data_IF_267533871599
#
_entry.id   IF_267533871599
#
_cell.length_a   1.000
_cell.length_b   1.000
_cell.length_c   1.000
_cell.angle_alpha   90.00
_cell.angle_beta   90.00
_cell.angle_gamma   90.00
#
_symmetry.space_group_name_H-M   'P 1'
#
loop_
_entity.id
_entity.type
_entity.pdbx_description
1 polymer ?
#
# COMPACT_ATOMS: atom_id res chain seq x y z
N UNK A 1 -65.16 -35.81 -48.41
CA UNK A 1 -64.33 -35.91 -47.28
C UNK A 1 -63.59 -34.74 -47.52
N UNK A 2 -63.68 -33.47 -47.04
CA UNK A 2 -62.63 -32.51 -47.21
C UNK A 2 -61.71 -32.20 -46.02
N UNK A 3 -60.82 -32.54 -45.56
CA UNK A 3 -59.72 -32.08 -43.97
C UNK A 3 -59.02 -30.45 -44.74
N UNK A 4 -59.57 -29.33 -44.53
CA UNK A 4 -58.82 -28.44 -44.40
C UNK A 4 -57.44 -28.60 -43.34
N UNK A 5 -56.13 -28.39 -43.40
CA UNK A 5 -55.04 -28.10 -42.69
C UNK A 5 -55.27 -26.18 -42.97
N UNK A 6 -55.46 -25.59 -41.62
CA UNK A 6 -55.10 -24.21 -41.46
C UNK A 6 -53.38 -24.64 -41.35
N UNK A 7 -52.36 -23.60 -41.67
CA UNK A 7 -51.32 -23.80 -41.46
C UNK A 7 -51.32 -22.04 -40.62
N UNK A 8 -50.81 -22.37 -39.45
CA UNK A 8 -50.67 -20.99 -38.37
C UNK A 8 -49.78 -20.62 -38.39
N UNK A 9 -49.03 -19.04 -39.29
CA UNK A 9 -47.71 -18.51 -39.21
C UNK A 9 -47.37 -17.74 -37.83
N UNK A 10 -46.42 -18.39 -36.53
CA UNK A 10 -46.14 -17.84 -35.79
C UNK A 10 -44.98 -16.66 -35.54
N UNK A 11 -45.67 -15.51 -35.59
CA UNK A 11 -44.18 -14.30 -36.13
C UNK A 11 -43.78 -14.24 -34.57
N UNK A 12 -42.28 -14.65 -34.45
CA UNK A 12 -41.36 -14.36 -33.85
C UNK A 12 -41.07 -12.93 -33.81
N UNK A 13 -41.66 -11.62 -32.95
CA UNK A 13 -41.27 -10.73 -32.49
C UNK A 13 -39.89 -10.91 -31.85
N UNK A 14 -38.29 -10.21 -32.80
CA UNK A 14 -37.15 -10.15 -32.10
C UNK A 14 -37.25 -8.66 -31.49
N UNK A 15 -37.09 -8.54 -29.94
CA UNK A 15 -36.81 -7.33 -29.46
C UNK A 15 -36.05 -7.55 -29.22
N UNK A 16 -35.12 -6.11 -30.25
CA UNK A 16 -33.81 -5.76 -30.03
C UNK A 16 -33.43 -4.86 -28.85
N UNK A 17 -32.85 -5.24 -27.90
CA UNK A 17 -32.40 -4.79 -26.62
C UNK A 17 -31.37 -3.97 -26.81
N UNK A 18 -31.47 -2.45 -27.10
CA UNK A 18 -30.65 -1.52 -26.90
C UNK A 18 -29.95 -1.78 -25.81
N UNK A 19 -28.62 -2.01 -25.54
CA UNK A 19 -28.02 -1.90 -24.16
C UNK A 19 -27.77 -0.91 -24.74
N UNK A 20 -27.66 0.38 -23.47
CA UNK A 20 -27.65 1.70 -23.60
C UNK A 20 -26.61 1.57 -22.54
N UNK A 21 -25.03 1.65 -23.49
CA UNK A 21 -23.80 2.04 -22.72
C UNK A 21 -23.84 3.15 -21.81
N UNK A 22 -23.08 2.75 -20.76
CA UNK A 22 -23.33 4.30 -19.63
C UNK A 22 -22.61 5.26 -19.71
N UNK A 23 -23.82 6.07 -20.30
CA UNK A 23 -23.02 7.53 -20.47
C UNK A 23 -22.05 8.06 -18.95
N UNK A 24 -20.71 7.64 -19.12
CA UNK A 24 -19.68 8.14 -18.11
C UNK A 24 -19.54 9.66 -18.60
N UNK A 25 -20.37 9.96 -17.54
CA UNK A 25 -20.18 11.14 -16.82
C UNK A 25 -18.59 12.19 -16.59
N UNK A 26 -18.10 12.49 -17.60
CA UNK A 26 -17.22 12.93 -17.62
C UNK A 26 -16.88 14.19 -16.03
N UNK A 27 -15.96 13.59 -15.33
CA UNK A 27 -16.01 14.41 -13.96
C UNK A 27 -15.36 15.86 -14.55
N UNK A 28 -16.49 16.60 -13.96
CA UNK A 28 -16.03 18.22 -14.10
C UNK A 28 -14.82 18.53 -13.61
N UNK A 29 -13.73 19.57 -13.95
CA UNK A 29 -12.77 20.32 -13.28
C UNK A 29 -12.82 21.16 -12.87
N UNK A 30 -12.16 21.95 -12.15
CA UNK A 30 -12.38 23.08 -11.93
C UNK A 30 -11.02 23.87 -12.86
N UNK A 31 -11.42 24.94 -12.80
CA UNK A 31 -10.48 26.00 -13.98
C UNK A 31 -9.16 26.07 -13.69
N UNK A 32 -8.51 25.63 -12.62
CA UNK A 32 -7.40 26.14 -11.43
C UNK A 32 -6.58 24.61 -11.81
N UNK A 33 -5.46 24.28 -12.10
CA UNK A 33 -4.93 23.24 -11.12
C UNK A 33 -3.33 23.57 -10.82
N UNK A 34 -3.13 22.69 -10.12
CA UNK A 34 -1.16 23.25 -9.89
C UNK A 34 -0.60 21.43 -10.19
N UNK A 35 0.67 22.30 -10.94
CA UNK A 35 1.87 21.52 -10.87
C UNK A 35 2.92 21.81 -10.23
N UNK A 36 3.40 20.72 -9.08
CA UNK A 36 4.55 20.70 -8.74
C UNK A 36 5.84 19.84 -9.49
N UNK A 37 6.95 20.16 -8.62
CA UNK A 37 8.07 19.86 -9.23
C UNK A 37 8.97 19.48 -8.06
N UNK A 38 9.60 17.69 -8.31
CA UNK A 38 10.20 17.62 -7.10
C UNK A 38 11.62 17.28 -7.77
N UNK A 39 12.54 16.59 -7.00
CA UNK A 39 14.01 16.41 -7.62
C UNK A 39 13.81 15.16 -8.28
N UNK A 40 15.11 15.19 -9.41
CA UNK A 40 15.33 14.18 -10.67
C UNK A 40 13.94 14.05 -11.43
N UNK A 41 13.48 14.96 -11.73
CA UNK A 41 12.79 15.17 -12.34
C UNK A 41 10.84 15.07 -12.53
N UNK A 42 11.01 14.39 -10.90
CA UNK A 42 9.64 14.18 -10.56
C UNK A 42 8.72 15.29 -10.75
N UNK A 43 7.70 15.11 -11.55
CA UNK A 43 6.41 16.16 -11.58
C UNK A 43 5.13 15.47 -11.24
N UNK A 44 4.27 16.26 -10.09
CA UNK A 44 2.93 15.71 -9.90
C UNK A 44 2.37 16.93 -10.27
N UNK A 45 1.11 16.32 -11.25
CA UNK A 45 -0.20 17.32 -11.37
C UNK A 45 -1.29 17.17 -10.58
N UNK A 46 -1.88 18.37 -10.05
CA UNK A 46 -3.27 18.19 -8.93
C UNK A 46 -4.13 19.16 -9.73
N UNK A 47 -5.34 18.82 -10.36
CA UNK A 47 -6.17 19.07 -10.89
C UNK A 47 -7.41 18.21 -9.72
N UNK A 48 -8.37 19.81 -9.26
CA UNK A 48 -9.68 19.54 -8.33
C UNK A 48 -10.59 19.78 -9.13
N UNK A 49 -11.79 18.91 -8.79
CA UNK A 49 -13.02 18.42 -9.54
C UNK A 49 -13.72 20.06 -8.73
N UNK A 50 -14.66 20.62 -9.72
CA UNK A 50 -15.22 21.48 -9.99
C UNK A 50 -16.44 21.56 -8.44
N UNK A 51 -16.67 20.22 -7.58
CA UNK A 51 -17.14 20.72 -6.70
C UNK A 51 -16.16 20.31 -5.62
N UNK A 52 -14.90 20.43 -5.73
CA UNK A 52 -14.12 20.12 -4.53
C UNK A 52 -13.91 18.77 -4.08
N UNK A 53 -14.32 18.25 -4.27
CA UNK A 53 -14.30 17.06 -3.46
C UNK A 53 -13.44 16.07 -3.66
N UNK A 54 -12.83 16.03 -4.83
CA UNK A 54 -11.65 15.07 -5.58
C UNK A 54 -11.06 16.31 -6.41
N UNK A 55 -9.74 15.52 -7.05
CA UNK A 55 -8.98 15.96 -7.99
C UNK A 55 -7.96 14.80 -9.00
N UNK A 56 -7.86 15.24 -10.13
CA UNK A 56 -7.25 14.17 -11.18
C UNK A 56 -5.60 14.60 -10.43
N UNK A 57 -5.17 13.24 -10.26
CA UNK A 57 -3.81 13.31 -9.72
C UNK A 57 -2.65 13.08 -10.77
N UNK A 58 -1.93 13.23 -11.73
CA UNK A 58 -0.67 13.23 -12.18
C UNK A 58 0.38 12.69 -11.43
N UNK A 59 1.46 11.61 -11.67
CA UNK A 59 2.55 11.15 -11.54
C UNK A 59 3.64 11.11 -12.22
N UNK A 60 4.79 11.77 -13.20
CA UNK A 60 5.90 11.76 -14.10
C UNK A 60 6.84 11.67 -13.57
N UNK A 61 8.29 10.75 -14.36
CA UNK A 61 9.30 11.21 -13.79
C UNK A 61 9.70 10.04 -12.59
N UNK A 62 9.02 9.38 -12.36
CA UNK A 62 9.46 8.06 -11.73
C UNK A 62 9.36 6.77 -12.20
N UNK A 63 10.07 5.93 -11.72
CA UNK A 63 10.84 4.31 -12.05
C UNK A 63 9.68 3.47 -11.29
N UNK A 64 8.52 3.74 -11.54
CA UNK A 64 7.24 3.23 -10.57
C UNK A 64 5.97 2.79 -11.81
N UNK A 65 5.13 1.56 -10.98
CA UNK A 65 4.04 1.50 -12.12
C UNK A 65 2.75 2.69 -12.08
N UNK A 66 3.28 3.49 -11.18
CA UNK A 66 2.09 4.54 -11.04
C UNK A 66 2.89 5.86 -12.39
N UNK A 67 4.01 5.56 -12.63
CA UNK A 67 4.45 6.69 -13.40
C UNK A 67 3.52 7.12 -15.02
N UNK A 68 2.92 8.13 -15.09
CA UNK A 68 2.50 8.75 -16.36
C UNK A 68 0.68 8.56 -16.11
N UNK A 69 0.62 7.33 -14.90
CA UNK A 69 -1.34 7.24 -14.56
C UNK A 69 -1.32 8.53 -14.17
N UNK A 70 -2.86 8.45 -14.58
CA UNK A 70 -3.99 9.84 -13.80
C UNK A 70 -4.83 9.13 -13.10
N UNK A 71 -4.94 9.14 -11.41
CA UNK A 71 -5.65 9.01 -10.82
C UNK A 71 -6.87 10.04 -10.54
N UNK A 72 -7.91 9.65 -9.90
CA UNK A 72 -9.03 10.20 -9.65
C UNK A 72 -8.66 9.93 -7.64
N UNK A 73 -8.31 11.23 -7.18
CA UNK A 73 -8.33 11.35 -5.84
C UNK A 73 -8.57 11.92 -5.03
N UNK A 74 -9.64 11.05 -3.94
CA UNK A 74 -10.44 11.92 -2.72
C UNK A 74 -9.56 12.87 -2.34
N UNK A 75 -10.13 13.71 -1.87
CA UNK A 75 -9.58 14.90 -1.13
C UNK A 75 -9.98 14.57 0.12
N UNK A 76 -9.33 14.70 1.16
CA UNK A 76 -9.20 13.80 2.49
C UNK A 76 -8.69 15.26 3.52
N UNK A 77 -9.40 16.25 4.26
CA UNK A 77 -9.04 17.27 4.97
C UNK A 77 -9.03 16.41 6.47
N UNK A 78 -7.72 16.95 7.31
CA UNK A 78 -7.61 16.17 8.45
C UNK A 78 -6.97 17.20 9.17
N UNK A 79 -7.67 18.49 10.29
CA UNK A 79 -7.06 19.48 10.81
C UNK A 79 -6.15 20.10 9.81
N UNK A 80 -5.15 20.62 9.71
CA UNK A 80 -4.00 21.46 9.00
C UNK A 80 -3.90 20.45 8.13
N UNK A 81 -4.07 18.75 7.85
CA UNK A 81 -3.32 18.38 6.52
C UNK A 81 -3.89 17.82 5.48
N UNK A 82 -4.06 18.64 4.15
CA UNK A 82 -4.71 18.08 3.09
C UNK A 82 -4.51 16.48 2.28
N UNK A 83 -4.61 15.91 2.09
CA UNK A 83 -4.62 14.59 1.25
C UNK A 83 -5.26 14.95 -0.01
N UNK A 84 -4.29 13.98 -1.21
CA UNK A 84 -5.20 13.54 -2.16
C UNK A 84 -5.18 11.82 -2.15
N UNK A 85 -5.98 11.09 -1.89
CA UNK A 85 -6.22 9.55 -1.80
C UNK A 85 -6.38 8.74 -2.70
N UNK A 86 -6.39 7.77 -3.40
CA UNK A 86 -6.41 6.95 -3.78
C UNK A 86 -6.47 5.11 -3.44
N UNK A 87 -6.52 4.50 -4.39
CA UNK A 87 -5.91 3.15 -3.48
C UNK A 87 -5.28 2.59 -4.34
N UNK A 88 -3.91 2.08 -3.87
CA UNK A 88 -3.24 1.27 -4.48
C UNK A 88 -2.78 -0.27 -3.48
N UNK A 89 -2.26 -1.25 -4.52
CA UNK A 89 -2.34 -2.70 -3.54
C UNK A 89 -3.51 -3.02 -3.01
N UNK A 90 -4.47 -2.83 -3.00
CA UNK A 90 -5.84 -2.47 -1.85
C UNK A 90 -6.21 -2.12 -0.83
N UNK A 91 -4.39 -1.23 -0.38
CA UNK A 91 -4.43 -0.46 0.21
C UNK A 91 -4.79 1.09 -0.14
N UNK A 92 -5.40 2.22 1.11
CA UNK A 92 -5.94 3.51 0.49
C UNK A 92 -4.46 3.97 1.00
N UNK A 93 -3.85 5.07 -0.44
CA UNK A 93 -2.68 5.17 -0.64
C UNK A 93 -2.91 6.99 -0.96
N UNK A 94 -2.06 7.77 0.10
CA UNK A 94 -2.48 9.18 0.25
C UNK A 94 -1.07 9.92 -0.47
N UNK A 95 -1.60 10.44 -1.82
CA UNK A 95 -0.68 10.66 -2.96
C UNK A 95 -0.01 11.56 -3.15
N UNK A 96 -0.62 12.97 -2.85
CA UNK A 96 -0.14 14.06 -2.47
C UNK A 96 -0.44 14.49 -1.24
N UNK A 97 0.10 14.74 -0.13
CA UNK A 97 0.05 15.45 1.17
C UNK A 97 0.33 16.77 1.08
N UNK A 98 -0.52 18.08 1.68
CA UNK A 98 -0.07 19.76 1.43
C UNK A 98 -0.51 19.63 3.55
N UNK A 99 0.48 20.11 4.21
CA UNK A 99 0.55 19.80 5.53
C UNK A 99 0.95 21.42 5.97
N UNK A 100 0.34 22.05 6.91
CA UNK A 100 0.68 23.16 7.85
C UNK A 100 1.42 23.20 8.52
N UNK A 101 2.63 22.86 8.63
CA UNK A 101 4.05 23.18 9.49
C UNK A 101 3.88 24.30 10.40
N UNK A 102 2.89 24.40 11.19
CA UNK A 102 3.36 25.48 12.37
C UNK A 102 4.07 24.79 13.25
N UNK A 103 5.44 25.11 13.41
CA UNK A 103 6.45 24.54 13.92
C UNK A 103 7.17 25.56 14.75
N UNK A 104 7.31 26.69 15.98
CA UNK A 104 8.49 26.97 16.28
C UNK A 104 8.59 28.91 15.68
N UNK A 105 7.10 28.98 15.44
CA UNK A 105 6.74 30.67 14.89
C UNK A 105 7.06 30.28 13.20
N UNK A 106 7.05 29.24 12.60
CA UNK A 106 7.46 29.70 10.97
C UNK A 106 6.27 29.00 10.95
N UNK A 107 5.17 29.83 9.93
CA UNK A 107 4.25 29.25 8.88
C UNK A 107 4.87 28.50 7.54
N UNK A 108 4.84 27.27 7.66
CA UNK A 108 5.59 26.93 6.36
C UNK A 108 4.18 25.66 6.29
N UNK A 109 4.34 25.54 4.64
CA UNK A 109 3.61 24.45 4.32
C UNK A 109 4.49 23.70 3.42
N UNK A 110 4.24 22.55 3.70
CA UNK A 110 5.04 21.16 3.08
C UNK A 110 4.15 20.59 1.69
N UNK A 111 4.24 20.87 0.87
CA UNK A 111 3.54 19.73 0.21
C UNK A 111 4.48 18.77 -0.22
N UNK A 112 4.14 17.06 0.04
CA UNK A 112 4.82 16.19 0.15
C UNK A 112 3.90 14.93 -1.13
N UNK A 113 4.90 14.34 -1.95
CA UNK A 113 4.28 13.23 -2.77
C UNK A 113 5.05 11.76 -2.23
N UNK A 114 3.79 11.03 -2.07
CA UNK A 114 4.63 9.35 -1.41
C UNK A 114 4.39 8.76 -2.28
N UNK A 115 5.28 7.98 -3.06
CA UNK A 115 5.05 7.36 -4.30
C UNK A 115 5.61 5.59 -4.21
N UNK A 116 5.23 4.59 -4.72
CA UNK A 116 5.88 3.55 -4.73
C UNK A 116 7.24 3.45 -5.28
N UNK A 117 8.24 3.18 -5.13
CA UNK A 117 8.26 1.15 -4.16
C UNK A 117 8.53 2.19 -2.32
N UNK A 118 8.75 3.20 -2.06
CA UNK A 118 9.01 3.77 -0.83
C UNK A 118 8.00 4.52 -0.61
N UNK A 119 6.86 4.47 0.29
CA UNK A 119 5.42 5.38 1.04
C UNK A 119 5.70 5.81 1.96
N UNK A 120 6.97 5.79 2.63
CA UNK A 120 7.06 6.44 4.46
C UNK A 120 7.92 8.00 3.89
N UNK A 121 8.99 7.98 3.16
CA UNK A 121 9.45 9.27 3.18
C UNK A 121 9.03 10.46 2.53
N UNK A 122 8.29 10.06 1.37
CA UNK A 122 7.58 11.11 0.60
C UNK A 122 8.60 11.86 0.21
N UNK A 123 8.10 12.25 -1.11
CA UNK A 123 9.30 13.36 -2.29
C UNK A 123 8.70 14.72 -1.77
N UNK A 124 9.77 15.86 -0.92
CA UNK A 124 8.99 17.50 -1.25
C UNK A 124 8.87 17.55 -2.61
N UNK A 125 7.89 18.58 -2.27
CA UNK A 125 7.50 19.56 -3.59
C UNK A 125 7.40 20.40 -4.23
N UNK A 126 7.43 21.44 -5.12
CA UNK A 126 7.85 22.93 -4.49
C UNK A 126 6.67 22.99 -6.40
N UNK A 127 5.59 24.33 -5.87
CA UNK A 127 4.92 24.54 -6.77
C UNK A 127 5.49 24.85 -8.08
N UNK A 128 5.11 25.12 -9.01
CA UNK A 128 5.70 25.73 -10.41
C UNK A 128 4.26 26.05 -11.26
N UNK A 129 4.09 27.52 -11.33
CA UNK A 129 3.29 28.51 -11.51
C UNK A 129 3.20 28.28 -13.04
N UNK A 130 4.34 28.95 -13.74
CA UNK A 130 4.39 28.51 -15.12
C UNK A 130 3.82 26.94 -15.84
N UNK A 131 4.43 26.05 -15.48
CA UNK A 131 3.87 24.62 -15.78
C UNK A 131 2.48 25.06 -15.30
N UNK A 132 1.85 25.15 -14.18
CA UNK A 132 0.50 25.19 -13.71
C UNK A 132 -0.53 25.90 -14.43
N UNK A 133 -0.01 27.50 -15.04
CA UNK A 133 -0.83 28.09 -16.21
C UNK A 133 -0.81 27.69 -17.82
N UNK A 134 0.27 26.96 -18.11
CA UNK A 134 0.16 26.27 -19.22
C UNK A 134 -0.33 24.77 -19.50
N UNK A 135 -0.81 24.37 -18.50
CA UNK A 135 -1.35 22.62 -18.12
C UNK A 135 -2.76 22.39 -18.91
N UNK A 136 -2.80 21.76 -19.87
CA UNK A 136 -4.18 21.37 -20.68
C UNK A 136 -4.57 20.27 -19.80
N UNK A 137 -5.90 20.94 -19.14
CA UNK A 137 -6.79 19.99 -18.71
C UNK A 137 -7.47 19.13 -19.26
N UNK A 138 -8.03 19.57 -20.56
CA UNK A 138 -8.54 18.55 -21.29
C UNK A 138 -7.67 17.12 -21.61
N UNK A 139 -6.38 17.09 -22.19
CA UNK A 139 -5.49 16.64 -22.27
C UNK A 139 -5.61 15.59 -21.25
N UNK A 140 -5.35 16.25 -19.76
CA UNK A 140 -5.31 15.36 -18.63
C UNK A 140 -6.43 14.49 -18.55
N UNK A 141 -7.63 14.93 -18.78
CA UNK A 141 -8.66 14.27 -18.54
C UNK A 141 -8.96 13.26 -19.71
N UNK A 142 -9.00 13.69 -20.99
CA UNK A 142 -8.72 12.45 -22.06
C UNK A 142 -7.57 11.03 -21.48
N UNK A 143 -6.85 11.63 -21.19
CA UNK A 143 -6.24 10.45 -20.51
C UNK A 143 -6.64 10.04 -19.58
N UNK A 144 -6.67 10.43 -18.38
CA UNK A 144 -7.17 9.70 -17.38
C UNK A 144 -8.66 8.72 -18.06
N UNK A 145 -9.49 9.32 -18.96
CA UNK A 145 -10.71 8.34 -19.24
C UNK A 145 -10.34 6.98 -19.93
N UNK A 146 -9.32 7.55 -20.55
CA UNK A 146 -8.66 6.18 -21.32
C UNK A 146 -7.96 5.17 -20.50
N UNK A 147 -6.87 5.58 -19.81
CA UNK A 147 -6.43 4.92 -18.52
C UNK A 147 -7.96 4.24 -18.22
N UNK A 148 -9.11 4.74 -17.50
CA UNK A 148 -9.84 4.71 -16.54
C UNK A 148 -10.43 3.23 -17.91
N UNK A 149 -10.94 3.79 -18.64
CA UNK A 149 -11.48 2.37 -19.88
C UNK A 149 -10.38 1.05 -19.71
N UNK A 150 -9.58 1.54 -19.82
CA UNK A 150 -8.21 0.28 -20.26
C UNK A 150 -8.14 -0.53 -18.92
N UNK A 151 -8.61 0.29 -17.57
CA UNK A 151 -8.75 -0.59 -16.50
C UNK A 151 -7.48 -0.70 -15.74
N UNK A 152 -6.51 0.50 -15.85
CA UNK A 152 -4.84 0.66 -15.50
C UNK A 152 -5.34 0.56 -13.98
N UNK A 153 -6.07 2.07 -13.45
CA UNK A 153 -6.36 1.82 -11.81
C UNK A 153 -6.78 1.48 -11.16
N UNK A 154 -7.29 0.59 -11.91
CA UNK A 154 -8.26 -0.91 -11.53
C UNK A 154 -7.44 -2.05 -10.98
N UNK A 155 -6.20 -2.00 -11.96
CA UNK A 155 -5.18 -2.96 -11.70
C UNK A 155 -4.46 -2.14 -10.70
N UNK A 156 -3.78 -1.16 -10.53
CA UNK A 156 -3.05 -0.78 -9.53
C UNK A 156 -4.10 -1.28 -8.51
N UNK A 157 -5.23 -0.66 -8.46
CA UNK A 157 -5.82 -1.00 -7.06
C UNK A 157 -6.00 -1.89 -6.95
N UNK A 158 -5.51 -3.05 -6.91
CA UNK A 158 -5.58 -4.45 -6.79
C UNK A 158 -4.95 -4.95 -5.85
N UNK A 159 -5.21 -5.60 -4.79
CA UNK A 159 -4.13 -5.88 -3.85
C UNK A 159 -3.63 -7.12 -4.50
N UNK A 160 -2.22 -6.91 -4.40
CA UNK A 160 -1.05 -7.95 -5.06
C UNK A 160 -0.44 -8.54 -4.10
N UNK A 161 -0.89 -9.91 -3.90
CA UNK A 161 -0.45 -10.70 -2.70
C UNK A 161 1.31 -11.36 -2.69
N UNK A 162 1.71 -11.16 -4.21
CA UNK A 162 2.98 -11.37 -5.02
C UNK A 162 3.64 -10.38 -3.84
N UNK A 163 3.31 -9.45 -4.83
CA UNK A 163 4.06 -7.76 -4.21
C UNK A 163 4.06 -8.02 -2.34
N UNK A 164 2.98 -8.18 -1.73
CA UNK A 164 2.61 -8.06 -0.20
C UNK A 164 4.09 -9.02 0.31
N UNK A 165 3.84 -10.39 -0.55
CA UNK A 165 4.85 -11.20 0.31
C UNK A 165 6.26 -11.30 0.21
N UNK A 166 6.67 -10.40 -1.13
CA UNK A 166 7.99 -10.32 -1.43
C UNK A 166 8.70 -9.19 -0.39
N UNK A 167 7.89 -7.95 -0.08
CA UNK A 167 8.07 -6.54 0.55
C UNK A 167 8.31 -7.04 2.53
N UNK A 168 7.22 -8.28 2.69
CA UNK A 168 6.93 -8.56 4.15
C UNK A 168 8.59 -9.10 4.22
N UNK A 169 8.90 -10.31 3.44
CA UNK A 169 9.98 -11.12 3.57
C UNK A 169 11.60 -10.54 3.40
N UNK A 170 11.64 -8.89 2.35
CA UNK A 170 12.70 -8.57 2.24
C UNK A 170 12.66 -7.47 3.47
N UNK A 171 11.73 -7.16 4.41
CA UNK A 171 11.41 -6.44 5.56
C UNK A 171 11.89 -7.05 7.15
N UNK A 172 11.61 -8.39 6.72
CA UNK A 172 11.89 -9.36 8.10
C UNK A 172 13.22 -9.66 7.27
N UNK A 173 14.32 -9.55 6.10
CA UNK A 173 15.51 -10.29 6.32
C UNK A 173 16.63 -8.93 6.24
N UNK A 174 15.98 -7.78 6.43
CA UNK A 174 16.68 -6.76 6.75
C UNK A 174 16.93 -6.78 8.41
N UNK A 175 15.73 -6.51 8.79
CA UNK A 175 15.42 -7.36 10.80
C UNK A 175 16.67 -7.87 10.79
N UNK A 176 16.91 -9.20 10.46
CA UNK A 176 17.81 -10.81 10.61
C UNK A 176 18.96 -10.02 10.24
N UNK A 177 19.00 -9.44 9.08
CA UNK A 177 20.47 -9.01 9.10
C UNK A 177 20.95 -8.21 9.92
N UNK A 178 20.40 -6.94 10.93
CA UNK A 178 21.00 -6.48 12.10
C UNK A 178 20.99 -7.19 12.77
N UNK A 179 19.66 -7.89 13.21
CA UNK A 179 20.10 -8.85 14.31
C UNK A 179 21.47 -9.91 14.35
N UNK A 180 21.85 -10.62 12.91
CA UNK A 180 22.36 -11.26 12.88
C UNK A 180 24.07 -10.51 13.11
N UNK A 181 24.30 -9.37 12.35
CA UNK A 181 25.08 -8.56 12.99
C UNK A 181 25.46 -8.58 14.14
N UNK A 182 24.64 -8.05 15.17
CA UNK A 182 24.65 -7.73 16.46
C UNK A 182 24.91 -9.34 17.67
N UNK A 183 24.13 -10.41 17.05
CA UNK A 183 23.98 -11.37 17.73
C UNK A 183 26.01 -11.65 17.46
N UNK A 184 26.47 -11.94 16.24
CA UNK A 184 27.61 -12.71 15.73
C UNK A 184 27.21 -14.31 15.00
N UNK A 185 25.91 -14.36 14.90
CA UNK A 185 25.49 -15.68 14.34
C UNK A 185 24.36 -15.34 13.30
N UNK A 186 23.86 -16.82 12.34
CA UNK A 186 23.27 -16.10 11.67
C UNK A 186 21.59 -16.63 12.09
N UNK A 187 20.27 -15.35 11.88
CA UNK A 187 19.65 -15.16 12.10
C UNK A 187 18.53 -15.10 10.47
N UNK A 188 17.24 -16.08 11.22
CA UNK A 188 16.14 -15.85 9.45
C UNK A 188 14.85 -15.98 10.26
N UNK A 189 14.13 -15.24 9.57
CA UNK A 189 12.87 -15.16 9.95
C UNK A 189 11.87 -16.08 8.58
N UNK A 190 11.30 -16.63 8.95
CA UNK A 190 10.01 -16.89 7.67
C UNK A 190 8.83 -17.00 8.28
N UNK A 191 7.74 -16.56 7.42
CA UNK A 191 6.33 -16.63 7.62
C UNK A 191 5.58 -17.92 6.88
N UNK A 192 4.95 -18.50 7.95
CA UNK A 192 3.87 -19.80 7.14
C UNK A 192 2.54 -19.11 6.75
N UNK A 193 2.90 -18.38 5.16
CA UNK A 193 1.79 -18.07 4.43
C UNK A 193 0.67 -18.81 4.70
N UNK A 194 0.37 -20.12 4.57
CA UNK A 194 -0.64 -20.76 4.83
C UNK A 194 -1.52 -20.33 6.25
N UNK A 195 -0.70 -19.54 7.42
CA UNK A 195 -1.76 -19.03 8.49
C UNK A 195 -2.16 -17.71 8.08
N UNK A 196 -2.18 -17.18 7.05
CA UNK A 196 -2.16 -15.68 7.19
C UNK A 196 -3.18 -15.77 6.01
N UNK A 197 -4.65 -14.60 5.93
CA UNK A 197 -5.72 -14.95 5.24
C UNK A 197 -5.26 -13.33 4.44
N UNK A 198 -5.83 -13.52 2.88
CA UNK A 198 -5.83 -11.98 2.58
C UNK A 198 -6.17 -11.38 3.20
N UNK A 199 -7.30 -11.19 3.98
CA UNK A 199 -7.86 -10.12 4.43
C UNK A 199 -6.73 -9.36 5.93
N UNK A 200 -6.48 -10.85 6.30
CA UNK A 200 -5.54 -10.41 7.48
C UNK A 200 -3.91 -9.70 6.97
N UNK A 201 -4.20 -9.75 5.62
CA UNK A 201 -2.72 -9.22 4.98
C UNK A 201 -2.88 -7.51 4.34
N UNK A 202 -4.41 -7.76 4.30
CA UNK A 202 -5.09 -5.94 4.10
C UNK A 202 -4.95 -5.03 5.01
N UNK A 203 -5.32 -5.78 6.41
CA UNK A 203 -5.16 -5.43 7.55
C UNK A 203 -3.94 -4.66 8.79
N UNK A 204 -3.04 -6.02 8.21
CA UNK A 204 -1.95 -6.36 9.16
C UNK A 204 -0.91 -5.78 9.06
N UNK A 205 0.22 -5.19 9.63
CA UNK A 205 1.45 -5.97 9.27
C UNK A 205 2.14 -6.80 9.38
N UNK A 206 2.03 -7.67 8.70
CA UNK A 206 2.46 -8.78 9.15
C UNK A 206 3.73 -8.80 9.26
N UNK A 207 4.59 -8.36 8.42
CA UNK A 207 6.18 -8.07 8.65
C UNK A 207 6.33 -7.99 10.23
N UNK A 208 5.68 -6.63 10.60
CA UNK A 208 5.52 -6.01 12.14
C UNK A 208 5.61 -6.72 13.00
N UNK A 209 4.38 -7.90 13.37
CA UNK A 209 4.31 -8.90 14.02
C UNK A 209 5.37 -9.92 13.87
N UNK A 210 5.67 -10.07 13.01
CA UNK A 210 6.56 -11.18 12.75
C UNK A 210 8.12 -10.85 12.61
N UNK A 211 8.64 -9.96 13.17
CA UNK A 211 9.77 -9.90 13.70
C UNK A 211 10.39 -9.23 14.81
N UNK A 212 9.25 -9.70 15.78
CA UNK A 212 9.29 -9.10 17.39
C UNK A 212 10.14 -10.20 17.79
N UNK A 213 10.30 -11.32 17.76
CA UNK A 213 11.24 -12.55 17.73
C UNK A 213 13.12 -11.93 17.63
N UNK A 214 12.53 -11.66 16.47
CA UNK A 214 14.26 -11.50 15.73
C UNK A 214 14.80 -9.71 16.66
N UNK A 215 14.06 -8.87 16.94
CA UNK A 215 14.11 -7.74 17.11
C UNK A 215 14.43 -7.78 18.56
N UNK A 216 13.39 -8.88 19.59
CA UNK A 216 13.88 -9.45 20.93
C UNK A 216 15.50 -10.03 20.83
N UNK A 217 15.84 -10.81 19.84
CA UNK A 217 17.22 -11.57 20.08
C UNK A 217 18.52 -10.28 20.06
N UNK A 218 18.15 -9.14 19.10
CA UNK A 218 19.19 -8.31 18.86
C UNK A 218 19.49 -7.49 19.73
N UNK A 219 18.21 -7.26 20.49
CA UNK A 219 18.19 -6.64 21.82
C UNK A 219 19.00 -7.35 23.06
N UNK A 220 18.62 -8.66 23.60
CA UNK A 220 19.43 -9.32 24.30
C UNK A 220 20.54 -9.63 23.86
N UNK A 221 21.17 -9.72 22.85
CA UNK A 221 22.61 -9.84 22.28
C UNK A 221 23.23 -8.15 22.47
N UNK A 222 22.87 -7.12 22.33
CA UNK A 222 23.61 -5.67 22.94
C UNK A 222 23.28 -6.04 24.62
N UNK A 223 22.24 -5.89 25.09
CA UNK A 223 22.26 -5.94 26.63
C UNK A 223 22.93 -6.85 27.34
N UNK A 224 22.82 -8.25 27.36
CA UNK A 224 23.35 -9.14 27.74
C UNK A 224 24.67 -10.15 27.35
N UNK A 225 25.73 -10.05 27.65
CA UNK A 225 26.71 -10.73 27.61
C UNK A 225 26.78 -12.03 27.61
N UNK A 226 26.36 -12.87 28.75
CA UNK A 226 25.72 -14.05 28.66
C UNK A 226 24.56 -14.65 27.90
N UNK A 227 23.96 -14.37 27.32
CA UNK A 227 22.51 -14.32 26.46
C UNK A 227 23.34 -14.59 24.87
N UNK A 228 24.25 -13.62 24.17
CA UNK A 228 24.89 -13.71 23.29
C UNK A 228 25.97 -14.67 23.05
N UNK A 229 27.25 -14.77 24.12
CA UNK A 229 28.17 -15.91 24.19
C UNK A 229 27.08 -17.09 24.40
N UNK A 230 25.62 -17.95 24.62
CA UNK A 230 25.46 -18.60 24.29
C UNK A 230 24.40 -18.94 23.18
N UNK A 231 24.32 -17.79 22.55
CA UNK A 231 23.47 -17.67 21.62
C UNK A 231 24.27 -18.13 20.22
N UNK A 232 25.66 -17.84 20.29
CA UNK A 232 26.72 -18.26 19.07
C UNK A 232 26.64 -20.14 18.89
N UNK A 233 25.85 -20.91 19.70
CA UNK A 233 25.66 -22.14 19.88
C UNK A 233 24.09 -22.69 19.58
N UNK A 234 23.68 -21.70 19.29
CA UNK A 234 22.21 -22.21 18.88
C UNK A 234 21.66 -21.26 17.51
N UNK A 235 20.29 -22.16 16.68
CA UNK A 235 20.13 -21.98 15.48
C UNK A 235 19.11 -20.67 15.52
N UNK A 236 19.64 -19.96 14.47
CA UNK A 236 18.41 -18.59 14.70
C UNK A 236 17.12 -18.62 13.70
N UNK A 237 16.76 -19.87 13.39
CA UNK A 237 15.78 -19.73 12.14
C UNK A 237 14.40 -19.66 13.44
N UNK A 238 13.83 -18.60 12.67
CA UNK A 238 12.65 -18.24 13.52
C UNK A 238 11.32 -18.86 12.34
N UNK A 239 10.29 -19.32 12.61
CA UNK A 239 9.26 -19.35 11.82
C UNK A 239 8.10 -18.86 12.47
N UNK A 240 7.42 -17.72 11.89
CA UNK A 240 6.28 -16.75 12.29
C UNK A 240 4.73 -17.63 11.87
N UNK A 241 4.20 -17.51 12.61
CA UNK A 241 2.49 -17.99 11.88
C UNK A 241 1.46 -16.79 12.95
N UNK A 242 0.88 -16.60 12.64
CA UNK A 242 -0.81 -15.71 12.52
C UNK A 242 -1.95 -16.93 13.49
N UNK A 243 -2.02 -16.89 14.28
CA UNK A 243 -2.96 -17.90 15.33
C UNK A 243 -3.84 -17.01 16.61
N UNK A 244 -4.19 -17.97 16.97
CA UNK A 244 -5.44 -17.48 17.74
C UNK A 244 -4.97 -17.59 19.57
N UNK A 245 -3.75 -18.18 19.52
CA UNK A 245 -3.22 -17.74 20.85
C UNK A 245 -1.81 -17.44 20.39
N UNK A 246 -1.15 -16.20 21.86
CA UNK A 246 0.00 -15.30 21.76
C UNK A 246 0.79 -17.30 21.96
N UNK A 247 1.55 -17.27 21.74
CA UNK A 247 2.89 -18.78 21.82
C UNK A 247 4.18 -18.90 21.26
N UNK A 248 4.87 -19.07 21.47
CA UNK A 248 6.46 -19.19 21.24
C UNK A 248 7.00 -20.71 21.91
N UNK A 249 7.91 -20.97 21.17
CA UNK A 249 8.00 -22.51 21.41
C UNK A 249 9.57 -23.02 20.81
N UNK A 250 10.46 -23.74 20.97
CA UNK A 250 11.38 -24.27 20.63
C UNK A 250 10.99 -25.85 20.05
N UNK A 251 10.43 -26.12 18.62
CA UNK A 251 10.34 -27.39 17.80
C UNK A 251 11.41 -27.44 16.46
N UNK A 252 11.95 -28.62 16.92
CA UNK A 252 12.93 -29.43 16.09
C UNK A 252 14.03 -28.62 15.33
N UNK A 253 14.85 -27.56 16.79
CA UNK A 253 15.77 -26.56 16.20
C UNK A 253 15.22 -25.24 15.41
N UNK A 254 14.12 -25.01 15.51
CA UNK A 254 13.78 -23.70 15.09
C UNK A 254 12.61 -23.06 16.51
N UNK A 255 12.92 -21.29 16.17
CA UNK A 255 11.86 -20.92 17.67
C UNK A 255 10.19 -20.69 16.48
N UNK A 256 9.30 -21.69 16.82
CA UNK A 256 7.63 -21.22 16.25
C UNK A 256 7.22 -20.06 16.89
N UNK A 257 7.38 -18.76 16.33
CA UNK A 257 6.38 -18.08 17.14
C UNK A 257 4.88 -17.91 15.94
N UNK A 258 3.68 -17.56 17.64
CA UNK A 258 2.35 -17.67 16.60
C UNK A 258 1.75 -16.55 17.75
N UNK A 259 1.92 -15.53 16.35
CA UNK A 259 1.49 -14.12 17.08
C UNK A 259 -0.38 -14.14 16.85
N UNK A 260 -0.48 -13.15 17.48
CA UNK A 260 -2.37 -12.63 17.37
C UNK A 260 -2.29 -11.11 17.35
N UNK A 261 -3.23 -10.76 16.33
CA UNK A 261 -3.15 -9.48 16.34
C UNK A 261 -3.49 -8.65 17.13
N UNK A 262 -4.71 -9.03 18.06
CA UNK A 262 -5.24 -8.85 19.35
C UNK A 262 -4.54 -8.86 20.59
N UNK A 263 -3.08 -9.44 20.75
CA UNK A 263 -2.46 -9.98 22.20
C UNK A 263 -1.75 -8.75 22.15
N UNK A 264 -2.02 -8.02 23.69
CA UNK A 264 -0.94 -6.35 23.94
C UNK A 264 0.34 -7.30 24.16
N UNK A 265 1.43 -6.36 23.97
CA UNK A 265 3.15 -6.81 25.12
C UNK A 265 3.91 -7.75 23.84
N UNK A 266 3.40 -8.01 22.83
CA UNK A 266 4.16 -9.28 22.25
C UNK A 266 5.69 -8.93 22.15
N UNK A 267 6.19 -8.06 21.98
CA UNK A 267 7.45 -7.21 22.27
C UNK A 267 8.11 -7.84 24.30
N UNK A 268 7.35 -7.98 24.82
CA UNK A 268 8.12 -8.35 26.33
C UNK A 268 7.33 -9.93 26.59
N UNK A 269 6.84 -10.34 25.78
CA UNK A 269 6.30 -11.50 25.75
C UNK A 269 7.37 -12.57 25.31
N UNK A 270 8.17 -12.35 23.86
CA UNK A 270 9.17 -12.39 23.31
C UNK A 270 10.53 -12.46 23.68
N UNK A 271 10.67 -11.08 24.89
CA UNK A 271 11.75 -11.14 25.12
C UNK A 271 12.45 -11.71 26.55
N UNK A 272 10.93 -11.93 27.48
CA UNK A 272 11.08 -12.70 28.59
C UNK A 272 10.95 -14.24 28.34
N UNK A 273 10.73 -15.09 27.27
CA UNK A 273 10.56 -16.27 26.83
C UNK A 273 12.38 -16.67 26.15
N UNK A 274 12.82 -15.73 25.88
CA UNK A 274 14.37 -15.51 25.20
C UNK A 274 15.39 -15.68 26.18
N UNK A 275 14.63 -14.77 27.56
CA UNK A 275 15.61 -14.86 28.84
C UNK A 275 15.62 -15.77 29.41
N UNK A 276 14.69 -16.95 29.32
CA UNK A 276 14.25 -17.91 30.37
C UNK A 276 15.18 -19.02 29.95
N UNK A 277 15.94 -19.17 28.49
CA UNK A 277 16.16 -20.34 27.78
C UNK A 277 17.88 -20.26 27.90
#
# INVERSE_FOLDING_TARGET
MNTNRRLAFSGILIAAALAGAPVVMAQKLATHAAVFKGDRGLSVVVAPTADDKAALVKVQGVNSPVDGVVFLADKVVNGKRLSYRSTLDGSPWNIVVNEDLNSWGSNFIETRAFLPPDLRDGYSLSYDEKASKALDLSALQKTYQKQKGDGVQAKLARFNRDNFVASTEQRLKETDDRTSKTCGVPVKTSVNWASVSEDQMKRLSVGGYCETVSQAMGLLCTSDAAYKTNRAAQNGNITCQIGDKLNLVKQDGKTVFTTVESAPNQDDFALQFLRNQ
#
